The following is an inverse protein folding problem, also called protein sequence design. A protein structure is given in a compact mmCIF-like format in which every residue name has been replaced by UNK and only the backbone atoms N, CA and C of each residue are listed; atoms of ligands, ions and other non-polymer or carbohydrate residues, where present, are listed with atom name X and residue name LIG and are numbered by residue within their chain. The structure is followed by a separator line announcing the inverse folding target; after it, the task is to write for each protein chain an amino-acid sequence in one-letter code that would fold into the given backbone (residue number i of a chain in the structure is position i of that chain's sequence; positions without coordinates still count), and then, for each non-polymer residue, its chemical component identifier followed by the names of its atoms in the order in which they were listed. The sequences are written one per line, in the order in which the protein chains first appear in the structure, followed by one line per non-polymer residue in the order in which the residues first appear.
data_IF_159129394994
#
_entry.id   IF_159129394994
#
_cell.length_a   1.000
_cell.length_b   1.000
_cell.length_c   1.000
_cell.angle_alpha   90.00
_cell.angle_beta   90.00
_cell.angle_gamma   90.00
#
_symmetry.space_group_name_H-M   'P 1'
#
loop_
_entity.id
_entity.type
_entity.pdbx_description
1 polymer ?
#
# COMPACT_ATOMS: atom_id res chain seq x y z
N UNK A 1 -3.83 -33.52 -35.94
CA UNK A 1 -3.77 -32.15 -36.61
C UNK A 1 -3.54 -30.64 -35.79
N UNK A 2 -2.17 -30.16 -35.95
CA UNK A 2 -1.64 -29.78 -35.01
C UNK A 2 -2.43 -28.37 -35.36
N UNK A 3 -3.10 -27.45 -34.51
CA UNK A 3 -3.41 -26.20 -34.69
C UNK A 3 -2.15 -25.38 -34.78
N UNK A 4 -1.79 -24.87 -35.67
CA UNK A 4 -1.03 -23.78 -35.76
C UNK A 4 -1.18 -22.34 -35.01
N UNK A 5 -0.47 -21.89 -33.97
CA UNK A 5 -1.36 -20.60 -33.22
C UNK A 5 -1.43 -19.58 -33.93
N UNK A 6 -2.70 -19.01 -33.70
CA UNK A 6 -2.67 -17.80 -34.73
C UNK A 6 -2.31 -16.62 -34.27
N UNK A 7 -1.84 -15.79 -35.38
CA UNK A 7 -1.65 -14.07 -34.67
C UNK A 7 -2.88 -13.63 -33.80
N UNK A 8 -4.21 -14.10 -33.87
CA UNK A 8 -5.01 -13.40 -32.96
C UNK A 8 -4.68 -14.27 -31.24
N UNK A 9 -4.42 -15.33 -31.51
CA UNK A 9 -4.18 -15.85 -29.99
C UNK A 9 -2.48 -14.99 -29.46
N UNK A 10 -1.78 -15.15 -29.91
CA UNK A 10 -1.00 -14.18 -29.95
C UNK A 10 -1.13 -12.88 -29.17
N UNK A 11 -1.94 -12.14 -29.58
CA UNK A 11 -2.35 -11.17 -29.55
C UNK A 11 -3.59 -10.81 -28.20
N UNK A 12 -4.15 -12.04 -28.39
CA UNK A 12 -5.10 -11.95 -27.11
C UNK A 12 -3.97 -11.77 -25.85
N UNK A 13 -3.25 -13.03 -25.99
CA UNK A 13 -1.86 -13.12 -24.50
C UNK A 13 -1.50 -12.10 -24.35
N UNK A 14 -0.92 -11.31 -25.18
CA UNK A 14 -0.07 -9.60 -24.95
C UNK A 14 -1.55 -9.16 -24.16
N UNK A 15 -2.32 -8.79 -25.18
CA UNK A 15 -3.70 -7.83 -24.03
C UNK A 15 -4.14 -7.99 -22.44
N UNK A 16 -3.94 -9.86 -22.52
CA UNK A 16 -4.17 -9.84 -21.18
C UNK A 16 -3.15 -9.88 -20.02
N UNK A 17 -1.95 -10.13 -20.61
CA UNK A 17 -0.48 -9.75 -19.95
C UNK A 17 -0.78 -8.20 -19.75
N UNK A 18 -0.67 -7.07 -20.54
CA UNK A 18 -1.32 -6.08 -20.63
C UNK A 18 -1.85 -5.69 -19.19
N UNK A 19 -3.07 -6.03 -19.20
CA UNK A 19 -4.11 -5.64 -18.32
C UNK A 19 -3.71 -6.43 -16.89
N UNK A 20 -3.17 -7.57 -16.92
CA UNK A 20 -2.98 -8.14 -15.28
C UNK A 20 -1.62 -7.14 -14.70
N UNK A 21 -0.79 -6.76 -15.77
CA UNK A 21 0.18 -5.70 -15.22
C UNK A 21 -0.05 -4.50 -14.63
N UNK A 22 -1.05 -3.80 -15.65
CA UNK A 22 -1.90 -2.79 -15.06
C UNK A 22 -2.54 -3.00 -13.91
N UNK A 23 -3.02 -3.82 -13.60
CA UNK A 23 -4.06 -4.53 -12.43
C UNK A 23 -3.07 -4.49 -11.58
N UNK A 24 -1.65 -5.13 -11.10
CA UNK A 24 -0.34 -5.18 -10.78
C UNK A 24 0.11 -3.70 -9.65
N UNK A 25 0.39 -3.29 -11.04
CA UNK A 25 0.98 -1.56 -10.72
C UNK A 25 -0.18 -0.38 -9.66
N UNK A 26 -1.69 -0.98 -10.22
CA UNK A 26 -2.38 -0.21 -9.07
C UNK A 26 -2.51 -1.00 -7.86
N UNK A 27 -2.64 -1.92 -8.00
CA UNK A 27 -2.76 -3.12 -6.43
C UNK A 27 -1.02 -2.45 -5.42
N UNK A 28 -0.15 -2.79 -6.33
CA UNK A 28 1.26 -2.09 -5.60
C UNK A 28 1.24 -0.47 -4.82
N UNK A 29 0.64 0.66 -6.02
CA UNK A 29 0.37 2.21 -5.35
C UNK A 29 -0.33 1.72 -4.22
N UNK A 30 -1.77 1.08 -4.12
CA UNK A 30 -2.75 0.95 -2.93
C UNK A 30 -1.97 0.32 -1.79
N UNK A 31 -1.12 -0.80 -1.80
CA UNK A 31 -0.58 -0.98 -0.90
C UNK A 31 0.48 -0.45 -0.08
N UNK A 32 1.42 0.66 -0.86
CA UNK A 32 2.26 1.39 -0.45
C UNK A 32 1.98 2.26 0.61
N UNK A 33 0.11 2.78 -0.04
CA UNK A 33 -0.48 4.35 0.95
C UNK A 33 -1.01 3.14 2.05
N UNK A 34 -1.15 1.91 2.46
CA UNK A 34 -1.70 1.37 3.79
C UNK A 34 -0.34 1.49 4.45
N UNK A 35 0.95 1.08 3.62
CA UNK A 35 2.10 0.48 4.39
C UNK A 35 2.63 2.30 5.08
N UNK A 36 2.21 3.54 4.48
CA UNK A 36 2.50 4.19 4.71
C UNK A 36 1.73 4.90 5.65
N UNK A 37 0.09 4.64 5.70
CA UNK A 37 -0.72 4.34 6.88
C UNK A 37 0.06 3.54 8.49
N UNK A 38 0.45 2.96 7.77
CA UNK A 38 0.70 1.73 9.17
C UNK A 38 1.65 2.58 10.02
N UNK A 39 2.88 3.22 9.50
CA UNK A 39 4.05 4.48 9.66
C UNK A 39 3.57 5.33 10.26
N UNK A 40 2.41 5.51 10.19
CA UNK A 40 1.59 6.84 10.87
C UNK A 40 1.37 6.70 12.11
N UNK A 41 0.71 5.76 12.34
CA UNK A 41 -0.13 4.96 13.13
C UNK A 41 1.30 4.50 14.19
N UNK A 42 2.14 4.14 14.02
CA UNK A 42 3.25 4.04 14.58
C UNK A 42 4.00 4.82 15.30
N UNK A 43 4.20 5.96 14.56
CA UNK A 43 4.85 7.36 14.86
C UNK A 43 3.58 7.71 15.66
N UNK A 44 2.66 7.56 15.72
CA UNK A 44 1.89 8.76 16.40
C UNK A 44 1.73 7.72 17.42
N UNK A 45 1.37 6.48 17.98
CA UNK A 45 1.79 5.73 19.64
C UNK A 45 3.18 6.00 20.37
N UNK A 46 4.54 5.83 19.09
CA UNK A 46 5.76 6.44 19.39
C UNK A 46 5.57 7.74 20.07
N UNK A 47 4.68 8.98 20.07
CA UNK A 47 4.96 10.31 20.10
C UNK A 47 4.07 10.49 21.44
N UNK A 48 2.77 9.63 21.44
CA UNK A 48 2.24 9.42 22.86
C UNK A 48 2.89 9.22 23.82
N UNK A 49 3.60 8.18 23.76
CA UNK A 49 4.52 7.48 24.68
C UNK A 49 5.95 8.66 24.94
N UNK A 50 6.37 9.32 23.95
CA UNK A 50 7.19 10.01 24.32
C UNK A 50 6.79 11.34 24.76
N UNK A 51 5.56 11.57 24.64
CA UNK A 51 5.07 13.31 26.01
C UNK A 51 4.06 12.90 27.01
N UNK A 52 4.01 11.53 26.93
CA UNK A 52 3.52 10.93 28.08
C UNK A 52 3.64 11.73 29.75
N UNK A 53 3.21 12.19 30.63
CA UNK A 53 4.38 12.43 32.01
C UNK A 53 4.59 13.79 31.54
N UNK A 54 5.04 14.46 30.46
CA UNK A 54 5.45 15.33 30.23
C UNK A 54 4.90 16.66 30.24
N UNK A 55 4.42 17.14 31.56
CA UNK A 55 3.58 18.54 31.91
C UNK A 55 4.62 19.52 31.42
N UNK A 56 4.33 20.61 30.96
CA UNK A 56 4.69 22.13 30.58
C UNK A 56 6.40 21.88 29.66
N UNK A 57 6.79 20.55 29.45
CA UNK A 57 7.42 20.66 28.35
C UNK A 57 7.45 22.09 26.95
N UNK A 58 8.78 22.76 27.19
CA UNK A 58 8.48 24.02 26.35
C UNK A 58 8.64 23.21 24.83
N UNK A 59 8.42 23.03 23.96
CA UNK A 59 8.23 22.82 21.97
C UNK A 59 8.26 23.86 21.16
N UNK A 60 8.88 23.55 20.46
CA UNK A 60 8.65 24.34 18.78
C UNK A 60 7.88 23.90 18.12
N UNK A 61 7.14 24.37 17.35
CA UNK A 61 5.94 24.08 16.66
C UNK A 61 6.38 24.32 14.77
N UNK A 62 6.92 23.66 13.76
CA UNK A 62 7.64 24.94 12.82
C UNK A 62 6.12 24.91 12.18
N UNK A 63 6.00 26.10 11.67
CA UNK A 63 4.92 26.86 10.92
C UNK A 63 5.60 27.34 9.45
N UNK A 64 6.32 26.78 8.89
CA UNK A 64 6.86 26.76 7.18
C UNK A 64 7.82 27.54 7.26
N UNK A 65 8.47 27.79 6.26
CA UNK A 65 9.66 28.94 5.45
C UNK A 65 10.70 28.86 6.57
N UNK A 66 11.33 27.87 7.05
CA UNK A 66 12.24 27.86 8.80
C UNK A 66 11.81 28.45 9.51
N UNK A 67 10.51 28.97 9.72
CA UNK A 67 9.94 29.54 11.12
C UNK A 67 9.28 28.62 12.01
N UNK A 68 9.37 28.94 13.26
CA UNK A 68 8.81 27.99 14.35
C UNK A 68 7.89 29.30 15.51
N UNK A 69 7.34 28.46 16.41
CA UNK A 69 6.76 28.82 17.55
C UNK A 69 7.23 28.30 19.05
N UNK A 70 7.77 28.82 19.77
CA UNK A 70 7.01 28.63 21.19
C UNK A 70 5.89 28.21 21.74
N UNK A 71 5.55 26.40 22.02
CA UNK A 71 4.40 26.11 22.34
C UNK A 71 5.20 25.65 23.96
N UNK A 72 4.32 25.19 24.78
CA UNK A 72 3.83 24.04 26.28
C UNK A 72 3.01 23.08 26.08
N UNK A 73 3.40 21.85 26.43
CA UNK A 73 2.72 20.72 26.34
C UNK A 73 1.29 21.02 27.00
N UNK A 74 0.32 20.79 27.38
CA UNK A 74 -0.74 20.97 28.21
C UNK A 74 -1.24 19.14 28.07
N UNK A 75 -1.94 19.08 29.02
CA UNK A 75 -2.78 17.56 29.13
C UNK A 75 -1.94 16.41 28.21
N UNK A 76 -0.71 16.12 29.17
CA UNK A 76 -0.05 15.13 28.86
C UNK A 76 -0.64 13.56 28.36
N UNK A 77 -1.43 13.74 29.25
CA UNK A 77 -2.38 12.34 29.53
C UNK A 77 -3.59 11.97 28.33
N UNK A 78 -3.32 13.38 27.35
CA UNK A 78 -4.90 13.38 26.36
C UNK A 78 -4.65 13.72 25.20
N UNK A 79 -5.23 13.21 24.56
CA UNK A 79 -5.15 12.79 22.66
C UNK A 79 -6.10 12.88 22.35
N UNK A 80 -6.39 13.92 21.07
CA UNK A 80 -7.30 13.78 19.95
C UNK A 80 -7.12 13.17 19.09
N UNK A 81 -8.30 12.22 18.75
CA UNK A 81 -7.70 11.32 17.78
C UNK A 81 -9.24 11.39 16.69
N UNK A 82 -8.76 11.50 15.38
CA UNK A 82 -9.81 11.01 14.42
C UNK A 82 -10.35 9.88 14.28
N UNK A 83 -11.99 9.98 13.91
CA UNK A 83 -12.97 9.10 14.04
C UNK A 83 -13.21 8.57 12.86
N UNK A 84 -12.94 9.43 11.81
CA UNK A 84 -13.29 9.53 10.36
C UNK A 84 -14.37 10.46 10.20
N UNK A 85 -15.27 10.80 8.82
CA UNK A 85 -16.20 11.66 8.63
C UNK A 85 -16.00 12.98 9.36
N UNK A 86 -14.98 13.48 9.38
CA UNK A 86 -14.11 14.77 10.20
C UNK A 86 -15.00 14.95 11.55
N UNK A 87 -14.76 13.76 12.01
CA UNK A 87 -15.44 13.47 13.51
C UNK A 87 -14.03 13.27 14.41
N UNK A 88 -13.74 13.64 15.40
CA UNK A 88 -12.77 13.44 16.40
C UNK A 88 -13.30 13.56 17.80
N UNK A 89 -12.64 12.84 18.72
CA UNK A 89 -12.60 12.68 19.45
C UNK A 89 -11.39 13.03 21.04
N UNK A 90 -11.50 13.26 22.01
CA UNK A 90 -10.62 13.62 23.23
C UNK A 90 -10.76 12.07 24.24
N UNK A 91 -9.65 11.57 24.63
CA UNK A 91 -9.82 10.25 25.32
C UNK A 91 -7.87 10.28 26.03
N UNK A 92 -7.93 9.56 26.87
CA UNK A 92 -6.66 9.16 27.32
C UNK A 92 -5.59 8.77 26.52
N UNK A 93 -4.32 8.99 26.68
CA UNK A 93 -3.07 8.54 25.93
C UNK A 93 -3.35 7.12 25.86
N UNK A 94 -3.90 6.45 26.92
CA UNK A 94 -3.48 4.94 26.25
C UNK A 94 -4.98 4.46 25.82
N UNK A 95 -6.23 5.23 25.72
CA UNK A 95 -7.10 4.39 24.50
C UNK A 95 -6.83 5.17 23.65
N UNK A 96 -5.75 5.95 23.06
CA UNK A 96 -5.33 6.77 22.11
C UNK A 96 -4.74 5.69 21.19
N UNK A 97 -3.56 5.27 22.36
CA UNK A 97 -2.50 4.32 21.71
C UNK A 97 -3.08 2.81 21.23
N UNK A 98 -4.95 2.61 22.09
CA UNK A 98 -4.74 1.24 22.06
C UNK A 98 -5.50 1.21 20.36
N UNK A 99 -6.91 2.41 20.42
CA UNK A 99 -7.05 2.31 19.09
C UNK A 99 -5.84 2.48 17.88
N UNK A 100 -5.03 3.24 17.70
CA UNK A 100 -4.16 3.37 16.81
C UNK A 100 -3.53 1.71 16.71
N UNK A 101 -3.37 1.27 17.52
CA UNK A 101 -2.86 -0.01 17.20
C UNK A 101 -3.90 -1.23 17.09
N UNK A 102 -5.33 -1.38 17.34
CA UNK A 102 -6.12 -1.56 16.41
C UNK A 102 -6.63 -1.16 15.21
N UNK A 103 -6.41 0.50 14.90
CA UNK A 103 -6.02 0.58 13.52
C UNK A 103 -4.76 -0.23 12.82
N UNK A 104 -4.13 0.02 13.30
CA UNK A 104 -2.82 -0.57 12.66
C UNK A 104 -2.79 -2.09 12.20
N UNK A 105 -3.28 -3.36 13.16
CA UNK A 105 -3.58 -4.18 13.08
C UNK A 105 -4.54 -4.39 11.78
N UNK A 106 -5.76 -4.30 11.98
CA UNK A 106 -6.53 -4.02 10.90
C UNK A 106 -5.92 -3.75 9.64
N UNK A 107 -5.15 -2.58 9.02
CA UNK A 107 -4.66 -1.91 8.16
C UNK A 107 -3.53 -3.51 7.87
N UNK A 108 -2.71 -3.68 8.81
CA UNK A 108 -1.91 -5.00 8.21
C UNK A 108 -2.18 -6.22 7.96
N UNK A 109 -3.59 -6.43 8.10
CA UNK A 109 -4.24 -7.54 7.96
C UNK A 109 -4.84 -7.47 6.62
N UNK A 110 -5.24 -6.33 6.04
CA UNK A 110 -5.56 -5.57 4.67
C UNK A 110 -4.39 -5.44 3.83
N UNK A 111 -3.42 -5.31 4.23
CA UNK A 111 -1.75 -5.01 3.28
C UNK A 111 -1.56 -6.75 3.03
N UNK A 112 -1.79 -7.73 4.28
CA UNK A 112 -1.65 -9.43 3.79
C UNK A 112 -2.50 -9.85 3.01
N UNK A 113 -3.89 -9.59 2.86
CA UNK A 113 -4.84 -10.07 1.85
C UNK A 113 -4.31 -9.09 0.26
N UNK A 114 -3.98 -8.07 0.61
CA UNK A 114 -3.53 -7.14 -1.06
C UNK A 114 -2.28 -8.01 -1.60
N UNK A 115 -1.40 -8.42 -0.14
CA UNK A 115 -0.09 -9.39 -0.87
C UNK A 115 0.10 -11.02 -1.50
N UNK A 116 -1.30 -11.66 -0.91
CA UNK A 116 -2.24 -12.25 -1.32
C UNK A 116 -2.46 -12.56 -2.87
N UNK A 117 -3.14 -11.59 -2.93
CA UNK A 117 -4.14 -11.33 -4.55
C UNK A 117 -2.69 -11.09 -5.18
N UNK A 118 -1.56 -9.89 -4.70
CA UNK A 118 -0.60 -9.65 -5.83
C UNK A 118 0.47 -11.14 -5.95
N UNK A 119 0.50 -11.88 -5.42
CA UNK A 119 1.38 -12.96 -5.61
C UNK A 119 0.27 -13.99 -5.90
N UNK A 120 -0.87 -13.87 -6.68
CA UNK A 120 -2.10 -14.49 -7.71
C UNK A 120 -1.88 -14.07 -8.61
N UNK A 121 -1.63 -12.55 -9.09
CA UNK A 121 -1.52 -12.11 -10.02
C UNK A 121 -0.22 -12.02 -10.64
N UNK A 122 0.46 -11.99 -10.17
CA UNK A 122 2.29 -12.63 -10.21
C UNK A 122 2.03 -13.94 -11.04
N UNK A 123 1.80 -15.09 -10.45
CA UNK A 123 1.16 -16.11 -11.45
C UNK A 123 0.81 -16.48 -12.42
N UNK A 124 -0.27 -15.65 -12.87
CA UNK A 124 -1.08 -15.40 -14.19
C UNK A 124 -0.38 -14.88 -15.43
N UNK A 125 0.26 -13.79 -14.65
CA UNK A 125 1.16 -13.28 -15.55
C UNK A 125 2.52 -13.83 -15.79
N UNK A 126 2.84 -14.75 -14.99
CA UNK A 126 4.28 -15.49 -15.57
C UNK A 126 3.48 -16.77 -16.46
N UNK A 127 2.10 -17.41 -16.00
CA UNK A 127 1.61 -18.17 -17.04
C UNK A 127 1.28 -18.02 -18.42
N UNK A 128 0.76 -16.57 -18.18
CA UNK A 128 1.17 -16.03 -19.81
C UNK A 128 2.10 -15.48 -20.29
N UNK A 129 2.98 -15.74 -19.81
CA UNK A 129 4.84 -15.22 -20.07
C UNK A 129 5.30 -16.65 -20.74
N UNK A 130 4.79 -18.03 -19.80
CA UNK A 130 5.57 -18.96 -20.46
C UNK A 130 4.31 -19.61 -21.70
N UNK A 131 3.07 -19.29 -21.92
CA UNK A 131 2.37 -19.73 -22.81
C UNK A 131 2.79 -18.58 -24.01
N UNK A 132 2.85 -17.55 -23.94
CA UNK A 132 3.46 -16.99 -25.42
C UNK A 132 4.69 -17.33 -26.08
N UNK A 133 5.65 -17.39 -24.79
CA UNK A 133 6.99 -18.10 -25.19
C UNK A 133 7.03 -19.44 -25.98
N UNK A 134 6.18 -20.40 -25.16
CA UNK A 134 5.88 -21.40 -26.25
C UNK A 134 5.42 -21.17 -27.73
N UNK A 135 4.27 -20.41 -28.07
CA UNK A 135 4.08 -20.19 -29.09
C UNK A 135 4.62 -19.76 -29.73
N UNK A 136 5.43 -18.73 -29.66
CA UNK A 136 6.67 -18.20 -30.36
C UNK A 136 7.36 -19.16 -30.78
N UNK A 137 8.13 -19.83 -30.37
CA UNK A 137 8.94 -21.24 -30.56
C UNK A 137 8.45 -21.90 -31.39
N UNK A 138 6.85 -22.41 -31.68
CA UNK A 138 5.90 -23.16 -32.30
C UNK A 138 5.85 -22.62 -33.83
N UNK A 139 6.03 -21.13 -33.79
CA UNK A 139 5.84 -20.76 -35.14
C UNK A 139 7.39 -21.07 -36.11
N UNK A 140 6.49 -21.62 -37.22
CA UNK A 140 7.79 -21.98 -38.04
C UNK A 140 8.30 -20.51 -38.92
N UNK A 141 10.12 -20.01 -38.98
CA UNK A 141 10.29 -18.99 -39.78
C UNK A 141 10.24 -18.88 -41.26
N UNK A 142 9.44 -19.67 -41.75
CA UNK A 142 9.56 -20.03 -43.07
C UNK A 142 8.51 -19.09 -43.58
N UNK A 143 8.12 -18.21 -43.91
CA UNK A 143 7.63 -17.23 -44.80
C UNK A 143 8.45 -16.02 -44.37
N UNK A 144 9.24 -15.42 -43.87
CA UNK A 144 10.61 -14.59 -44.36
C UNK A 144 11.29 -14.75 -46.09
N UNK A 145 11.04 -16.06 -46.92
CA UNK A 145 11.38 -15.74 -48.04
C UNK A 145 10.08 -15.74 -49.13
N UNK A 146 8.46 -15.48 -49.25
CA UNK A 146 8.22 -15.34 -50.57
C UNK A 146 8.06 -13.99 -50.88
#
# INVERSE_FOLDING_TARGET
MSEQPTNEDMQRLIAQHDEHQAQAELLAEQMKAIQMSIIECERAVNAIDALKGKDGVASLIPIGAGSFVHAKLVKPDRTIIGLGSNVSAEMSSDAAKERLNDRKEKLAKILEQMNQNMGELAKRIQAIQAEATKQAQTMPVDQAYS
#
